data_IF_141562107598
#
_entry.id   IF_141562107598
#
_cell.length_a   1.000
_cell.length_b   1.000
_cell.length_c   1.000
_cell.angle_alpha   90.00
_cell.angle_beta   90.00
_cell.angle_gamma   90.00
#
_symmetry.space_group_name_H-M   'P 1'
#
loop_
_entity.id
_entity.type
_entity.pdbx_description
1 polymer ?
#
# COMPACT_ATOMS: atom_id res chain seq x y z
N UNK A 1 -2.88 -18.81 -6.44
CA UNK A 1 -2.07 -17.25 -7.03
C UNK A 1 -2.11 -17.16 -8.05
N UNK A 2 -2.32 -15.67 -8.13
CA UNK A 2 -2.04 -14.81 -9.48
C UNK A 2 -0.40 -14.27 -9.23
N UNK A 3 0.76 -14.81 -10.29
CA UNK A 3 1.49 -14.11 -10.39
C UNK A 3 1.39 -13.01 -10.95
N UNK A 4 2.41 -11.66 -9.94
CA UNK A 4 2.70 -10.50 -10.43
C UNK A 4 4.05 -10.40 -11.37
N UNK A 5 4.07 -8.85 -11.90
CA UNK A 5 5.19 -8.48 -12.87
C UNK A 5 5.60 -7.41 -12.24
N UNK A 6 6.79 -7.31 -11.13
CA UNK A 6 6.67 -6.13 -10.45
C UNK A 6 8.37 -5.56 -11.21
N UNK A 7 8.48 -5.81 -12.35
CA UNK A 7 9.07 -4.80 -13.43
C UNK A 7 8.60 -4.35 -14.00
N UNK A 8 6.91 -4.52 -14.47
CA UNK A 8 6.31 -3.90 -15.48
C UNK A 8 5.25 -2.76 -14.14
N UNK A 9 4.91 -3.30 -12.91
CA UNK A 9 4.98 -1.95 -12.52
C UNK A 9 5.68 -1.40 -11.38
N UNK A 10 6.56 -1.50 -11.47
CA UNK A 10 7.69 -0.35 -11.08
C UNK A 10 7.42 1.17 -10.64
N UNK A 11 7.37 1.40 -11.71
CA UNK A 11 7.23 3.32 -11.55
C UNK A 11 6.26 3.58 -10.97
N UNK A 12 4.88 2.51 -10.77
CA UNK A 12 3.48 3.22 -10.84
C UNK A 12 3.93 3.06 -8.97
N UNK A 13 4.38 1.49 -9.02
CA UNK A 13 4.39 1.38 -7.65
C UNK A 13 5.35 2.65 -6.82
N UNK A 14 6.63 3.19 -6.92
CA UNK A 14 7.02 3.84 -7.11
C UNK A 14 6.29 5.30 -6.76
N UNK A 15 5.24 5.69 -7.74
CA UNK A 15 4.47 6.59 -7.30
C UNK A 15 3.60 6.50 -6.35
N UNK A 16 2.84 5.39 -6.00
CA UNK A 16 2.09 5.05 -4.96
C UNK A 16 2.75 5.05 -3.61
N UNK A 17 3.91 4.97 -3.02
CA UNK A 17 4.73 5.22 -2.34
C UNK A 17 4.71 6.40 -2.16
N UNK A 18 5.02 7.44 -3.25
CA UNK A 18 5.62 8.52 -2.75
C UNK A 18 4.25 9.33 -2.43
N UNK A 19 3.23 9.37 -2.94
CA UNK A 19 1.73 9.58 -2.50
C UNK A 19 1.17 9.62 -1.10
N UNK A 20 1.31 8.26 -0.81
CA UNK A 20 1.34 7.61 0.64
C UNK A 20 2.07 8.55 1.69
N UNK A 21 3.49 8.66 1.04
CA UNK A 21 4.42 9.02 2.53
C UNK A 21 3.91 10.55 2.20
N UNK A 22 3.63 10.88 0.90
CA UNK A 22 3.44 12.57 1.22
C UNK A 22 1.92 13.00 2.46
N UNK A 23 1.07 12.37 1.60
CA UNK A 23 -0.39 12.23 2.33
C UNK A 23 -0.04 11.96 4.12
N UNK A 24 0.83 11.43 4.10
CA UNK A 24 1.01 10.87 5.86
C UNK A 24 1.59 11.88 6.21
N UNK A 25 2.72 12.49 5.66
CA UNK A 25 3.51 13.73 5.76
C UNK A 25 2.26 14.62 6.42
N UNK A 26 1.63 14.82 5.45
CA UNK A 26 0.68 16.13 5.51
C UNK A 26 -0.15 15.69 7.03
N UNK A 27 -0.88 14.45 7.36
CA UNK A 27 -1.53 14.03 8.10
C UNK A 27 -1.01 14.54 9.74
N UNK A 28 0.70 14.29 9.42
CA UNK A 28 1.44 14.46 10.79
C UNK A 28 1.23 15.44 11.07
N UNK A 29 1.01 16.96 10.65
CA UNK A 29 1.18 18.20 11.01
C UNK A 29 0.06 18.61 11.58
N UNK A 30 -1.59 17.86 11.28
CA UNK A 30 -2.36 18.26 11.73
C UNK A 30 -2.59 18.57 13.36
N UNK A 31 -3.30 19.14 14.06
CA UNK A 31 -3.57 19.39 15.07
C UNK A 31 -4.06 17.97 15.76
N UNK A 32 -5.13 17.01 15.38
CA UNK A 32 -5.13 15.83 16.03
C UNK A 32 -5.25 14.67 14.54
N UNK A 33 -3.90 14.20 14.08
CA UNK A 33 -3.96 13.59 13.09
C UNK A 33 -4.93 12.30 13.26
N UNK A 34 -5.82 11.78 12.68
CA UNK A 34 -6.23 10.47 12.33
C UNK A 34 -5.29 9.69 11.48
N UNK A 35 -4.83 8.73 11.64
CA UNK A 35 -4.01 7.93 10.73
C UNK A 35 -4.95 6.58 10.13
N UNK A 36 -5.63 6.38 11.53
CA UNK A 36 -6.77 5.51 11.43
C UNK A 36 -7.92 5.36 9.82
N UNK A 37 -8.32 6.99 9.90
CA UNK A 37 -8.93 7.27 9.30
C UNK A 37 -8.84 7.74 7.71
N UNK A 38 -7.12 7.91 7.60
CA UNK A 38 -6.28 8.23 6.90
C UNK A 38 -6.36 6.28 5.59
N UNK A 39 -5.60 5.77 6.62
CA UNK A 39 -5.34 4.27 5.96
C UNK A 39 -7.03 3.50 5.33
N UNK A 40 -8.04 3.67 6.27
CA UNK A 40 -9.04 3.24 6.01
C UNK A 40 -9.54 3.88 4.86
N UNK A 41 -9.23 5.34 4.52
CA UNK A 41 -9.90 5.84 3.23
C UNK A 41 -8.82 5.62 2.10
N UNK A 42 -7.94 5.15 2.33
CA UNK A 42 -6.75 4.46 0.97
C UNK A 42 -7.05 3.22 0.56
N UNK A 43 -7.41 2.68 1.94
CA UNK A 43 -8.27 1.54 1.41
C UNK A 43 -9.77 1.24 0.87
N UNK A 44 -10.37 2.09 0.89
CA UNK A 44 -11.90 2.37 0.09
C UNK A 44 -11.38 3.24 -1.22
N UNK A 45 -10.35 3.63 -1.50
CA UNK A 45 -10.30 4.53 -2.94
C UNK A 45 -9.87 3.14 -3.59
N UNK A 46 -9.35 2.21 -3.45
CA UNK A 46 -8.72 0.95 -4.27
C UNK A 46 -9.87 -0.19 -3.74
N UNK A 47 -10.75 -0.06 -3.24
CA UNK A 47 -11.50 -1.49 -2.86
C UNK A 47 -12.01 -1.80 -4.83
N UNK A 48 -12.00 -2.62 -4.60
CA UNK A 48 -12.61 -3.62 -5.79
C UNK A 48 -13.56 -4.77 -6.23
N UNK A 49 -13.79 -5.28 -6.82
CA UNK A 49 -14.43 -6.77 -7.07
C UNK A 49 -14.06 -7.29 -8.38
N UNK A 50 -13.46 -8.17 -8.71
CA UNK A 50 -13.04 -8.42 -10.23
C UNK A 50 -12.50 -9.92 -10.39
N UNK A 51 -13.23 -10.89 -11.53
CA UNK A 51 -12.89 -11.88 -11.34
C UNK A 51 -11.48 -12.29 -11.29
N UNK A 52 -11.15 -13.96 -11.38
CA UNK A 52 -9.98 -14.41 -11.28
C UNK A 52 -9.44 -14.07 -12.53
N UNK A 53 -9.63 -14.41 -13.35
CA UNK A 53 -9.81 -14.12 -15.16
C UNK A 53 -9.22 -12.75 -15.61
N UNK A 54 -9.97 -11.98 -15.00
CA UNK A 54 -9.98 -10.36 -15.28
C UNK A 54 -8.41 -9.80 -14.25
N UNK A 55 -8.32 -10.44 -13.25
CA UNK A 55 -6.86 -10.07 -12.09
C UNK A 55 -5.72 -10.91 -12.57
N UNK A 56 -6.05 -11.93 -13.11
CA UNK A 56 -4.45 -12.62 -14.31
C UNK A 56 -4.36 -12.25 -15.84
N UNK A 57 -5.47 -11.72 -16.41
CA UNK A 57 -4.76 -10.54 -17.57
C UNK A 57 -4.50 -9.24 -16.90
N UNK A 58 -4.82 -8.51 -16.20
CA UNK A 58 -4.33 -7.17 -15.73
C UNK A 58 -2.80 -6.92 -15.22
N UNK A 59 -2.44 -8.33 -14.52
CA UNK A 59 -1.52 -8.60 -13.76
C UNK A 59 -0.21 -9.21 -14.47
N UNK A 60 -0.70 -9.01 -16.06
CA UNK A 60 0.99 -9.63 -16.71
C UNK A 60 0.40 -8.24 -18.17
N UNK A 61 -0.20 -7.45 -18.21
CA UNK A 61 -0.44 -6.28 -19.09
C UNK A 61 -0.51 -4.87 -18.56
N UNK A 62 -1.18 -4.65 -16.89
CA UNK A 62 -0.96 -3.48 -16.85
C UNK A 62 0.02 -2.99 -16.15
N UNK A 63 0.37 -1.61 -16.23
CA UNK A 63 1.38 -1.32 -15.58
C UNK A 63 1.31 -0.90 -14.03
N UNK A 64 0.20 -0.84 -13.89
CA UNK A 64 -0.23 -0.96 -12.17
C UNK A 64 -0.73 -2.12 -11.73
N UNK A 65 -0.53 -2.11 -10.08
CA UNK A 65 -0.47 -4.15 -9.18
C UNK A 65 -1.78 -3.83 -9.35
N UNK A 66 -2.45 -4.86 -8.85
CA UNK A 66 -3.77 -5.26 -8.63
C UNK A 66 -4.11 -4.60 -7.38
N UNK A 67 -5.35 -3.61 -7.05
CA UNK A 67 -5.71 -2.90 -6.18
C UNK A 67 -5.49 -3.80 -5.15
N UNK A 68 -5.41 -4.27 -4.39
CA UNK A 68 -5.56 -5.07 -2.58
C UNK A 68 -3.71 -4.93 -3.25
N UNK A 69 -2.88 -4.76 -3.83
CA UNK A 69 -1.31 -4.65 -3.31
C UNK A 69 -0.83 -3.17 -3.51
N UNK A 70 -1.56 -2.43 -4.34
CA UNK A 70 -1.77 -0.93 -4.05
C UNK A 70 -1.78 -0.59 -2.45
N UNK A 71 -2.77 -1.14 -1.76
CA UNK A 71 -2.85 -0.77 -0.68
C UNK A 71 -1.89 -1.40 0.27
N UNK A 72 -2.07 -2.53 0.66
CA UNK A 72 -1.42 -3.42 1.34
C UNK A 72 0.13 -3.55 1.23
N UNK A 73 0.39 -3.48 0.18
CA UNK A 73 2.04 -3.31 -0.22
C UNK A 73 2.53 -1.75 0.09
N UNK A 74 1.60 -0.83 0.10
CA UNK A 74 2.28 0.02 -0.01
C UNK A 74 2.14 0.82 1.33
N UNK A 75 1.32 0.90 2.38
CA UNK A 75 1.14 1.31 3.63
C UNK A 75 2.15 0.31 4.87
N UNK A 76 2.53 -0.96 4.38
CA UNK A 76 3.27 -1.39 5.27
C UNK A 76 5.03 -1.13 4.92
N UNK A 77 5.37 -0.01 4.58
CA UNK A 77 6.01 0.81 4.78
C UNK A 77 6.26 1.79 5.10
N UNK A 78 5.06 2.47 6.03
CA UNK A 78 4.99 3.63 6.93
C UNK A 78 4.82 3.04 8.54
N UNK A 79 5.85 3.53 9.15
CA UNK A 79 5.80 3.40 10.55
C UNK A 79 4.24 3.35 11.65
N UNK A 80 3.81 4.47 11.36
CA UNK A 80 2.81 4.71 11.43
C UNK A 80 1.49 4.19 11.36
N UNK A 81 1.57 3.18 9.87
CA UNK A 81 0.39 2.14 10.07
C UNK A 81 0.51 1.15 11.05
N UNK A 82 1.73 0.91 11.63
CA UNK A 82 2.52 0.05 12.43
C UNK A 82 1.41 0.32 14.23
N UNK A 83 1.47 1.83 14.60
CA UNK A 83 1.23 2.16 15.42
C UNK A 83 -0.09 2.17 15.39
N UNK A 84 -0.57 2.51 14.50
CA UNK A 84 -2.13 3.18 14.71
C UNK A 84 -3.15 1.75 15.03
N UNK A 85 -2.59 0.56 14.34
CA UNK A 85 -3.27 -0.77 14.08
C UNK A 85 -2.55 -1.80 15.11
N UNK A 86 -1.25 -1.30 16.21
CA UNK A 86 -0.94 -2.36 17.12
C UNK A 86 -0.50 -3.64 15.93
N UNK A 87 0.01 -3.47 14.87
CA UNK A 87 1.23 -4.37 14.15
C UNK A 87 2.02 -4.94 14.55
N UNK A 88 2.05 -6.06 15.12
CA UNK A 88 3.40 -6.70 15.65
C UNK A 88 3.87 -7.70 14.60
N UNK A 89 4.90 -8.45 14.89
CA UNK A 89 5.82 -9.86 14.44
C UNK A 89 4.93 -10.63 14.28
N UNK A 90 4.87 -11.54 13.17
CA UNK A 90 4.19 -12.61 12.93
C UNK A 90 2.49 -12.16 12.42
N UNK A 91 2.64 -11.00 12.56
CA UNK A 91 0.76 -10.63 11.96
C UNK A 91 1.28 -10.76 10.43
N UNK A 92 -0.23 -11.02 9.64
CA UNK A 92 -0.26 -11.31 8.22
C UNK A 92 0.44 -10.14 7.12
N UNK A 93 0.54 -8.70 7.67
CA UNK A 93 0.89 -7.77 7.16
C UNK A 93 2.01 -6.92 7.93
N UNK A 94 2.61 -7.15 8.86
CA UNK A 94 4.17 -7.53 9.23
C UNK A 94 5.06 -7.05 8.29
N UNK A 95 6.06 -6.56 8.53
CA UNK A 95 6.72 -6.26 7.40
C UNK A 95 7.99 -5.81 8.12
N UNK A 96 9.76 -5.97 8.90
CA UNK A 96 10.39 -5.76 9.31
C UNK A 96 10.82 -4.56 8.77
N UNK A 97 11.09 -3.24 9.73
CA UNK A 97 11.86 -2.32 9.50
C UNK A 97 13.22 -2.04 8.46
N UNK A 98 13.70 -3.46 8.52
CA UNK A 98 14.99 -3.17 7.73
C UNK A 98 14.67 -3.68 5.81
N UNK A 99 13.58 -4.37 6.22
CA UNK A 99 12.60 -4.63 4.91
C UNK A 99 11.46 -3.69 4.19
N UNK A 100 11.31 -2.50 4.78
CA UNK A 100 10.68 -1.38 4.43
C UNK A 100 11.36 -0.48 3.37
N UNK A 101 10.66 -0.15 2.65
CA UNK A 101 10.98 0.75 1.35
C UNK A 101 10.61 2.26 1.59
N UNK A 102 11.68 3.24 1.70
CA UNK A 102 11.55 4.46 1.58
C UNK A 102 12.30 4.90 0.55
N UNK A 103 11.79 5.66 -0.08
CA UNK A 103 12.74 6.15 -1.38
C UNK A 103 12.80 7.63 -1.01
N UNK A 104 12.08 8.35 -0.12
CA UNK A 104 11.97 9.38 0.35
C UNK A 104 11.72 10.19 1.58
#
# INVERSE_FOLDING_TARGET
GIAVNGELTLSENIADLGAVSCITEIVSHLDNPNYEALYKSIARTWASSSSREYMQYVSQTNVHCLDKLRTNRTIVNDQEFYDTFGIKENDGMYVAPEDRVHIW
#
